data_IF_296126444779
#
_entry.id   IF_296126444779
#
_cell.length_a   1.000
_cell.length_b   1.000
_cell.length_c   1.000
_cell.angle_alpha   90.00
_cell.angle_beta   90.00
_cell.angle_gamma   90.00
#
_symmetry.space_group_name_H-M   'P 1'
#
loop_
_entity.id
_entity.type
_entity.pdbx_description
1 polymer ?
#
# COMPACT_ATOMS: atom_id res chain seq x y z
N UNK A 1 28.95 10.24 -24.77
CA UNK A 1 27.59 10.88 -24.34
C UNK A 1 27.11 9.94 -23.31
N UNK A 2 26.58 10.05 -22.37
CA UNK A 2 26.11 8.94 -21.10
C UNK A 2 25.10 9.50 -20.25
N UNK A 3 23.90 9.21 -20.58
CA UNK A 3 22.30 9.13 -20.11
C UNK A 3 22.41 9.07 -18.83
N UNK A 4 22.08 10.18 -17.90
CA UNK A 4 21.73 10.23 -16.14
C UNK A 4 20.25 9.38 -16.38
N UNK A 5 19.86 8.85 -15.29
CA UNK A 5 18.66 8.12 -14.89
C UNK A 5 18.10 9.69 -14.17
N UNK A 6 16.77 9.74 -13.98
CA UNK A 6 16.35 10.60 -13.14
C UNK A 6 15.73 9.64 -12.12
N UNK A 7 16.11 10.22 -11.00
CA UNK A 7 15.52 9.71 -9.04
C UNK A 7 14.16 10.16 -9.08
N UNK A 8 13.27 9.52 -9.21
CA UNK A 8 11.47 9.60 -8.62
C UNK A 8 12.28 9.53 -7.43
N UNK A 9 11.71 10.42 -6.46
CA UNK A 9 11.36 11.10 -5.06
C UNK A 9 9.88 10.29 -4.55
N UNK A 10 10.05 9.38 -3.66
CA UNK A 10 8.78 8.52 -3.17
C UNK A 10 8.78 9.54 -2.18
N UNK A 11 7.61 9.93 -1.46
CA UNK A 11 6.94 10.89 -0.47
C UNK A 11 6.11 10.21 0.42
N UNK A 12 7.23 9.37 1.71
CA UNK A 12 6.37 9.42 2.95
C UNK A 12 7.41 9.00 4.06
N UNK A 13 7.23 9.72 5.45
CA UNK A 13 8.34 9.97 5.94
C UNK A 13 7.95 8.45 7.21
N UNK A 14 8.82 7.57 7.51
CA UNK A 14 8.47 6.52 8.19
C UNK A 14 8.74 6.96 9.76
N UNK A 15 8.06 7.29 10.81
CA UNK A 15 7.89 7.39 12.18
C UNK A 15 8.67 6.47 12.75
N UNK A 16 9.66 7.05 13.56
CA UNK A 16 10.37 6.10 14.76
C UNK A 16 9.47 6.52 16.12
N UNK A 17 9.72 4.85 16.51
CA UNK A 17 9.91 4.99 18.13
C UNK A 17 10.05 3.67 18.52
N UNK A 18 11.68 3.37 18.33
CA UNK A 18 13.11 2.37 18.95
C UNK A 18 12.13 1.21 19.49
N UNK A 19 12.55 0.12 19.71
CA UNK A 19 13.83 -0.35 20.24
C UNK A 19 14.76 -1.93 19.58
N UNK A 20 15.87 -2.01 19.15
CA UNK A 20 16.60 -2.55 18.90
C UNK A 20 16.16 -3.80 17.34
N UNK A 21 17.53 -3.90 16.95
CA UNK A 21 18.16 -4.20 15.22
C UNK A 21 18.10 -5.32 15.44
N UNK A 22 17.60 -6.31 14.24
CA UNK A 22 18.89 -7.04 14.06
C UNK A 22 19.95 -6.73 12.45
N UNK A 23 21.01 -7.48 12.43
CA UNK A 23 21.59 -6.83 11.23
C UNK A 23 21.34 -7.56 10.05
N UNK A 24 21.31 -6.93 9.28
CA UNK A 24 21.42 -6.89 7.85
C UNK A 24 20.70 -5.21 7.25
N UNK A 25 21.81 -4.35 6.92
CA UNK A 25 21.87 -2.87 6.28
C UNK A 25 23.21 -2.52 6.00
N UNK A 26 23.93 -2.74 5.50
CA UNK A 26 25.32 -1.94 5.09
C UNK A 26 24.65 -0.88 4.66
N UNK A 27 25.24 0.38 5.84
CA UNK A 27 24.96 1.89 5.78
C UNK A 27 25.26 1.94 5.05
N UNK A 28 25.19 2.72 3.59
CA UNK A 28 25.71 3.77 2.82
C UNK A 28 26.04 5.30 3.93
N UNK A 29 27.24 5.59 3.84
CA UNK A 29 27.50 6.40 4.73
C UNK A 29 26.71 7.94 3.94
N UNK A 30 26.00 8.36 4.54
CA UNK A 30 25.53 9.64 3.75
C UNK A 30 25.73 10.72 4.62
N UNK A 31 27.46 11.20 3.99
CA UNK A 31 27.86 12.49 4.74
C UNK A 31 26.80 13.51 5.14
N UNK A 32 26.97 13.95 6.27
CA UNK A 32 25.81 14.52 7.30
C UNK A 32 25.77 16.34 6.71
N UNK A 33 24.90 16.76 5.70
CA UNK A 33 25.00 18.15 5.65
C UNK A 33 23.20 18.81 6.04
N UNK A 34 23.69 19.31 7.59
CA UNK A 34 22.76 20.04 8.11
C UNK A 34 22.06 19.27 9.22
N UNK A 35 21.95 19.36 10.45
CA UNK A 35 21.15 19.13 11.50
C UNK A 35 20.40 20.10 11.73
N UNK A 36 18.84 20.17 11.50
CA UNK A 36 17.29 20.63 11.83
C UNK A 36 17.12 21.50 10.65
N UNK A 37 16.60 20.26 10.14
CA UNK A 37 15.15 21.21 8.89
C UNK A 37 14.03 20.57 9.74
N UNK A 38 13.27 21.37 10.01
CA UNK A 38 12.14 21.48 10.92
C UNK A 38 11.35 20.58 10.15
N UNK A 39 10.92 19.05 10.24
CA UNK A 39 10.08 18.33 9.34
C UNK A 39 8.70 18.66 9.31
N UNK A 40 8.23 20.27 10.25
CA UNK A 40 7.18 20.29 10.58
C UNK A 40 6.62 21.77 9.55
N UNK A 41 7.97 22.55 9.37
CA UNK A 41 8.00 23.50 8.28
C UNK A 41 7.92 22.86 7.00
N UNK A 42 8.64 21.52 6.74
CA UNK A 42 8.84 21.19 5.15
C UNK A 42 7.56 20.15 5.04
N UNK A 43 6.75 19.78 5.94
CA UNK A 43 5.71 18.94 6.27
C UNK A 43 4.38 19.30 7.06
N UNK A 44 3.62 20.50 7.18
CA UNK A 44 2.91 21.38 7.57
C UNK A 44 2.00 20.05 7.78
N UNK A 45 0.90 19.28 7.13
CA UNK A 45 0.23 18.38 6.84
C UNK A 45 0.37 17.36 8.23
N UNK A 46 1.65 16.92 8.36
CA UNK A 46 1.96 16.21 9.70
C UNK A 46 1.01 16.92 10.77
N UNK A 47 0.81 18.31 11.30
CA UNK A 47 0.36 18.45 12.00
C UNK A 47 -1.38 17.77 12.09
N UNK A 48 -1.72 17.47 10.82
CA UNK A 48 -3.09 17.06 10.60
C UNK A 48 -3.24 15.33 10.94
N UNK A 49 -1.95 15.12 10.87
CA UNK A 49 -1.90 13.32 10.62
C UNK A 49 -1.49 13.03 12.54
N UNK A 50 -2.83 12.60 12.92
CA UNK A 50 -2.51 12.14 14.05
C UNK A 50 -2.13 10.70 14.31
N UNK A 51 -1.56 10.12 15.02
CA UNK A 51 -0.91 8.50 15.08
C UNK A 51 -2.31 7.82 15.53
N UNK A 52 -3.17 6.81 15.19
CA UNK A 52 -4.03 6.22 16.05
C UNK A 52 -4.00 4.93 17.01
N UNK A 53 -4.48 5.33 17.68
CA UNK A 53 -4.00 4.06 18.94
C UNK A 53 -4.66 2.76 18.36
N UNK A 54 -3.93 2.11 19.25
CA UNK A 54 -3.58 0.19 19.15
C UNK A 54 -5.10 -0.50 18.69
N UNK A 55 -5.86 0.00 20.03
CA UNK A 55 -7.35 -0.32 19.55
C UNK A 55 -8.28 -0.02 17.91
N UNK A 56 -7.66 0.78 17.48
CA UNK A 56 -7.93 1.41 16.35
C UNK A 56 -7.31 0.51 15.07
N UNK A 57 -6.45 0.68 15.46
CA UNK A 57 -5.79 -0.48 14.19
C UNK A 57 -6.31 -1.44 14.46
N UNK A 58 -6.37 -2.52 15.29
CA UNK A 58 -7.69 -3.21 15.98
C UNK A 58 -8.39 -3.89 14.91
N UNK A 59 -9.39 -2.52 15.22
CA UNK A 59 -10.64 -2.33 14.49
C UNK A 59 -10.81 -2.35 13.10
N UNK A 60 -9.25 -0.96 12.62
CA UNK A 60 -9.08 -1.61 10.92
C UNK A 60 -8.83 -3.06 10.60
N UNK A 61 -8.06 -3.78 11.42
CA UNK A 61 -7.71 -4.77 10.79
C UNK A 61 -8.87 -5.93 10.48
N UNK A 62 -9.77 -5.75 11.87
CA UNK A 62 -11.08 -6.57 11.96
C UNK A 62 -11.70 -6.43 10.99
N UNK A 63 -12.14 -5.35 10.19
CA UNK A 63 -12.40 -4.86 9.00
C UNK A 63 -12.10 -5.00 7.86
N UNK A 64 -10.62 -5.68 7.60
CA UNK A 64 -9.87 -5.38 6.11
C UNK A 64 -11.24 -6.20 5.32
N UNK A 65 -11.14 -6.97 5.45
CA UNK A 65 -11.88 -8.34 4.40
C UNK A 65 -13.46 -7.63 4.00
N UNK A 66 -14.27 -6.95 4.83
CA UNK A 66 -15.44 -6.74 4.73
C UNK A 66 -15.26 -5.28 4.05
N UNK A 67 -14.29 -4.30 4.15
CA UNK A 67 -14.35 -3.10 3.64
C UNK A 67 -13.65 -3.36 2.12
N UNK A 68 -12.79 -5.00 2.11
CA UNK A 68 -12.02 -5.04 0.49
C UNK A 68 -13.11 -5.72 -0.13
N UNK A 69 -14.38 -5.93 0.56
CA UNK A 69 -15.49 -6.63 -0.22
C UNK A 69 -16.42 -5.86 -1.09
N UNK A 70 -16.82 -5.08 0.09
CA UNK A 70 -17.37 -3.26 -0.34
C UNK A 70 -16.97 -2.59 -1.40
N UNK A 71 -14.94 -2.20 -1.55
CA UNK A 71 -14.40 -2.07 -2.44
C UNK A 71 -14.64 -2.79 -3.70
N UNK A 72 -14.70 -4.06 -3.76
CA UNK A 72 -14.63 -5.20 -4.99
C UNK A 72 -15.80 -4.80 -5.62
N UNK A 73 -16.95 -4.96 -4.77
CA UNK A 73 -18.52 -4.47 -5.27
C UNK A 73 -18.51 -3.16 -5.81
N UNK A 74 -18.27 -2.07 -5.41
CA UNK A 74 -18.22 -0.77 -6.06
C UNK A 74 -17.80 -1.00 -7.12
N UNK A 75 -16.19 -1.48 -7.56
CA UNK A 75 -15.42 -1.64 -8.58
C UNK A 75 -16.63 -1.93 -9.36
N UNK A 76 -16.76 -3.74 -9.55
CA UNK A 76 -18.04 -3.80 -10.11
C UNK A 76 -19.02 -3.22 -10.62
N UNK A 77 -19.83 -2.42 -9.75
CA UNK A 77 -20.58 -1.84 -10.37
C UNK A 77 -20.19 -1.08 -11.30
N UNK A 78 -19.32 0.09 -11.05
CA UNK A 78 -19.06 1.73 -11.50
C UNK A 78 -17.88 0.47 -13.43
N UNK A 79 -17.75 -0.34 -12.94
CA UNK A 79 -17.45 -1.01 -14.20
C UNK A 79 -18.29 -1.76 -15.15
N UNK A 80 -19.37 -1.92 -14.56
CA UNK A 80 -20.99 -2.41 -15.37
C UNK A 80 -21.32 -1.16 -15.63
N UNK A 81 -21.22 0.07 -15.13
CA UNK A 81 -22.04 1.05 -15.63
C UNK A 81 -21.52 1.46 -16.91
N UNK A 82 -19.56 1.81 -16.77
CA UNK A 82 -18.94 2.35 -17.51
C UNK A 82 -18.95 1.16 -19.19
N UNK A 83 -19.32 -0.04 -18.90
CA UNK A 83 -19.65 -0.79 -20.40
C UNK A 83 -20.80 -0.75 -20.60
N UNK A 84 -21.95 -0.04 -20.01
CA UNK A 84 -23.21 0.11 -20.30
C UNK A 84 -22.99 1.45 -20.94
N UNK A 85 -22.58 2.45 -20.48
CA UNK A 85 -22.33 3.54 -21.05
C UNK A 85 -21.57 3.59 -22.33
N UNK A 86 -20.61 2.88 -22.80
CA UNK A 86 -20.13 2.85 -24.05
C UNK A 86 -20.97 2.12 -24.98
N UNK A 87 -21.65 1.29 -24.46
CA UNK A 87 -23.11 0.36 -25.30
C UNK A 87 -24.25 1.20 -26.18
N UNK A 88 -24.87 2.00 -24.74
CA UNK A 88 -25.63 3.02 -25.02
C UNK A 88 -24.97 3.68 -26.24
N UNK A 89 -23.98 4.41 -26.52
CA UNK A 89 -23.51 4.54 -27.38
C UNK A 89 -22.38 4.18 -28.61
N UNK A 90 -23.18 3.08 -28.97
CA UNK A 90 -22.19 2.43 -30.16
C UNK A 90 -20.73 1.92 -29.59
N UNK A 91 -20.30 2.29 -28.76
CA UNK A 91 -18.79 1.77 -28.86
C UNK A 91 -18.30 1.06 -27.39
N UNK A 92 -19.26 0.03 -27.59
CA UNK A 92 -18.83 -1.16 -27.13
C UNK A 92 -17.64 -2.07 -27.42
N UNK A 93 -17.17 -1.94 -28.77
CA UNK A 93 -16.03 -2.48 -29.61
C UNK A 93 -14.86 -1.67 -29.31
N UNK A 94 -15.23 -0.27 -29.08
CA UNK A 94 -13.82 0.95 -27.98
C UNK A 94 -13.60 0.65 -26.98
N UNK A 95 -13.40 -0.42 -26.21
CA UNK A 95 -12.97 -0.64 -25.48
C UNK A 95 -11.37 -0.27 -24.91
N UNK A 96 -10.78 0.25 -23.43
CA UNK A 96 -9.53 0.75 -23.79
C UNK A 96 -9.16 -0.54 -23.02
N UNK A 97 -7.78 -1.06 -23.63
CA UNK A 97 -6.80 -2.31 -23.60
C UNK A 97 -6.69 -2.55 -22.08
N UNK A 98 -6.50 -1.33 -20.88
CA UNK A 98 -6.01 -1.12 -19.92
C UNK A 98 -6.77 0.05 -19.01
N UNK A 99 -7.21 -0.22 -17.88
CA UNK A 99 -8.32 0.11 -17.01
C UNK A 99 -7.08 2.23 -17.01
N UNK A 100 -5.85 2.38 -17.27
CA UNK A 100 -5.53 3.55 -17.36
C UNK A 100 -5.27 4.14 -18.64
N UNK A 101 -5.35 3.67 -19.96
CA UNK A 101 -5.26 3.93 -20.93
C UNK A 101 -5.67 5.32 -21.50
N UNK A 102 -5.35 5.92 -22.02
CA UNK A 102 -5.64 7.14 -22.88
C UNK A 102 -6.95 7.06 -23.62
N UNK A 103 -7.98 7.79 -23.47
CA UNK A 103 -9.21 7.86 -23.61
C UNK A 103 -9.38 8.66 -25.52
N UNK A 104 -8.58 9.10 -25.65
CA UNK A 104 -8.40 10.20 -26.83
C UNK A 104 -9.17 8.94 -28.20
N UNK A 105 -8.40 7.88 -28.42
CA UNK A 105 -8.64 6.97 -29.38
C UNK A 105 -10.72 6.58 -29.10
N UNK A 106 -11.25 6.88 -28.12
CA UNK A 106 -12.36 6.63 -27.67
C UNK A 106 -12.95 7.52 -28.49
N UNK A 107 -12.88 8.56 -27.93
CA UNK A 107 -13.94 9.93 -27.43
C UNK A 107 -13.23 10.75 -29.34
N UNK A 108 -12.54 10.35 -29.54
CA UNK A 108 -12.55 10.98 -30.71
C UNK A 108 -13.48 11.01 -32.16
N UNK A 109 -13.99 12.05 -32.53
CA UNK A 109 -15.14 12.13 -33.41
C UNK A 109 -16.33 12.47 -33.01
N UNK A 110 -15.95 11.99 -31.24
CA UNK A 110 -17.42 11.98 -30.63
C UNK A 110 -18.17 13.78 -30.50
N UNK A 111 -19.32 14.33 -30.33
CA UNK A 111 -19.74 15.46 -29.62
C UNK A 111 -18.74 15.61 -28.75
N UNK A 112 -18.94 16.54 -27.92
CA UNK A 112 -18.17 17.38 -26.97
C UNK A 112 -19.12 16.60 -25.43
N UNK A 113 -20.59 16.47 -25.57
CA UNK A 113 -21.01 16.21 -24.27
C UNK A 113 -20.70 14.44 -24.64
N UNK A 114 -21.12 13.82 -25.19
CA UNK A 114 -20.73 12.36 -25.38
C UNK A 114 -19.09 12.07 -24.60
N UNK A 115 -18.17 12.89 -25.00
CA UNK A 115 -16.92 12.80 -24.92
C UNK A 115 -16.92 13.18 -23.17
N UNK A 116 -17.62 14.18 -22.98
CA UNK A 116 -17.33 14.88 -21.33
C UNK A 116 -18.37 13.25 -20.39
N UNK A 117 -19.14 12.70 -21.02
CA UNK A 117 -20.06 11.56 -19.82
C UNK A 117 -19.10 10.40 -19.98
N UNK A 118 -18.36 10.13 -21.52
CA UNK A 118 -17.23 9.11 -21.11
C UNK A 118 -16.18 9.28 -20.43
N UNK A 119 -15.78 10.39 -20.24
CA UNK A 119 -14.46 10.52 -19.25
C UNK A 119 -15.11 10.71 -17.75
N UNK A 120 -16.55 11.38 -17.70
CA UNK A 120 -17.00 11.34 -16.35
C UNK A 120 -17.29 9.78 -15.61
N UNK A 121 -17.65 9.11 -16.60
CA UNK A 121 -18.33 7.35 -16.06
C UNK A 121 -16.58 6.57 -16.31
N UNK A 122 -15.29 7.09 -16.83
CA UNK A 122 -14.34 6.40 -16.63
C UNK A 122 -13.36 7.11 -15.79
N UNK A 123 -13.74 8.34 -15.55
CA UNK A 123 -13.10 9.12 -13.98
C UNK A 123 -13.22 8.26 -13.10
N UNK A 124 -15.03 7.74 -12.78
CA UNK A 124 -15.52 7.17 -11.72
C UNK A 124 -15.32 5.70 -11.82
N UNK A 125 -14.87 5.21 -12.99
CA UNK A 125 -14.13 3.52 -12.54
C UNK A 125 -13.11 3.80 -11.92
N UNK A 126 -12.30 4.49 -12.30
CA UNK A 126 -10.91 4.33 -12.27
C UNK A 126 -10.86 5.19 -10.53
N UNK A 127 -11.39 5.45 -10.42
CA UNK A 127 -11.35 5.72 -8.99
C UNK A 127 -11.69 4.53 -8.42
N UNK A 128 -13.03 4.05 -8.33
CA UNK A 128 -13.24 2.57 -7.72
C UNK A 128 -12.10 1.71 -7.64
N UNK A 129 -11.19 1.54 -9.12
CA UNK A 129 -10.16 0.66 -9.52
C UNK A 129 -8.86 1.24 -8.53
N UNK A 130 -8.87 2.08 -8.52
CA UNK A 130 -7.39 2.57 -6.93
C UNK A 130 -7.65 2.07 -5.87
N UNK A 131 -9.12 2.48 -5.45
CA UNK A 131 -9.60 2.02 -4.27
C UNK A 131 -9.96 0.58 -3.61
N UNK A 132 -10.20 0.01 -4.97
CA UNK A 132 -9.96 -1.56 -4.85
C UNK A 132 -8.78 -2.29 -4.81
N UNK A 133 -7.58 -1.50 -5.80
CA UNK A 133 -6.18 -2.31 -5.62
C UNK A 133 -5.81 -1.61 -4.30
N UNK A 134 -5.95 -0.62 -3.57
CA UNK A 134 -5.55 -0.04 -2.43
C UNK A 134 -6.13 -1.42 -1.49
N UNK A 135 -7.06 -1.61 -1.38
CA UNK A 135 -7.47 -2.78 -0.32
C UNK A 135 -7.04 -3.70 -0.66
N UNK A 136 -6.42 -4.57 -1.61
CA UNK A 136 -5.84 -5.25 -1.94
C UNK A 136 -4.58 -5.39 -1.50
N UNK A 137 -4.06 -4.34 -1.41
CA UNK A 137 -2.52 -4.23 -0.64
C UNK A 137 -2.61 -3.98 0.73
N UNK A 138 -3.63 -3.67 0.88
CA UNK A 138 -3.91 -3.58 2.46
C UNK A 138 -4.14 -4.87 3.34
N UNK A 139 -4.86 -5.98 2.64
CA UNK A 139 -5.04 -6.86 3.31
C UNK A 139 -3.56 -7.86 2.73
N UNK A 140 -2.70 -7.66 1.86
CA UNK A 140 -1.50 -8.91 1.66
C UNK A 140 -0.67 -8.21 2.62
N UNK A 141 -0.12 -6.50 3.05
CA UNK A 141 0.24 -5.85 4.10
C UNK A 141 -0.49 -6.58 5.01
N UNK A 142 -1.38 -6.78 5.84
CA UNK A 142 -1.66 -7.50 6.75
C UNK A 142 -1.25 -8.96 7.02
N UNK A 143 -1.47 -9.54 6.06
CA UNK A 143 -1.12 -10.96 6.08
C UNK A 143 0.12 -11.21 6.36
N UNK A 144 1.02 -10.01 5.42
CA UNK A 144 2.40 -10.11 5.70
C UNK A 144 3.11 -9.76 7.51
N UNK A 145 2.45 -8.96 7.71
CA UNK A 145 2.96 -8.45 9.13
C UNK A 145 2.15 -9.56 10.29
N UNK A 146 1.39 -10.23 9.79
CA UNK A 146 1.13 -11.57 10.82
C UNK A 146 1.65 -12.63 10.75
N UNK A 147 2.51 -13.09 9.80
CA UNK A 147 3.22 -14.15 9.08
C UNK A 147 4.42 -13.67 9.87
N UNK A 148 5.19 -12.25 9.88
CA UNK A 148 6.30 -11.83 10.33
C UNK A 148 6.16 -11.98 11.59
N UNK A 149 5.34 -11.56 12.18
CA UNK A 149 4.65 -11.72 13.85
C UNK A 149 5.24 -12.95 14.24
N UNK A 150 4.46 -14.61 13.70
CA UNK A 150 4.47 -15.95 13.67
C UNK A 150 5.93 -15.90 13.78
N UNK A 151 6.74 -15.49 12.69
CA UNK A 151 8.32 -16.12 12.67
C UNK A 151 9.18 -15.52 13.72
N UNK A 152 8.55 -14.14 13.61
CA UNK A 152 9.67 -13.89 14.87
C UNK A 152 9.40 -14.45 16.33
N UNK A 153 8.14 -14.56 16.81
CA UNK A 153 7.80 -15.36 18.19
C UNK A 153 8.59 -16.82 17.92
N UNK A 154 8.05 -17.57 17.00
CA UNK A 154 9.26 -18.91 16.74
C UNK A 154 10.82 -18.62 17.13
N UNK A 155 11.09 -17.39 16.24
CA UNK A 155 12.82 -17.97 16.20
C UNK A 155 13.17 -17.23 17.71
N UNK A 156 12.21 -16.51 18.85
CA UNK A 156 12.57 -16.45 20.02
C UNK A 156 11.89 -17.67 20.94
N UNK A 157 11.20 -18.03 20.73
CA UNK A 157 11.01 -19.80 21.38
C UNK A 157 11.83 -20.80 21.25
N UNK A 158 12.39 -20.70 19.90
CA UNK A 158 13.62 -21.38 19.54
C UNK A 158 14.86 -21.17 20.12
N UNK A 159 15.12 -19.76 20.13
CA UNK A 159 16.21 -19.26 21.02
C UNK A 159 16.40 -19.39 22.58
N UNK A 160 15.07 -19.67 23.21
CA UNK A 160 14.96 -19.72 24.34
C UNK A 160 14.25 -21.18 24.76
N UNK A 161 14.03 -22.18 24.30
CA UNK A 161 13.80 -23.79 24.21
C UNK A 161 15.70 -24.21 24.25
N UNK A 162 16.55 -23.17 23.23
CA UNK A 162 18.14 -23.54 22.87
C UNK A 162 19.02 -23.26 24.35
N UNK A 163 18.58 -22.24 24.91
CA UNK A 163 19.09 -22.10 26.24
C UNK A 163 18.60 -22.47 27.47
N UNK A 164 17.66 -23.24 27.64
CA UNK A 164 16.86 -24.08 28.35
C UNK A 164 18.02 -25.15 28.13
N UNK A 165 18.20 -25.91 26.97
CA UNK A 165 18.83 -27.16 27.03
C UNK A 165 20.54 -27.13 27.62
N UNK A 166 20.62 -25.72 27.04
CA UNK A 166 22.38 -25.55 27.22
C UNK A 166 22.31 -25.75 29.32
N UNK A 167 21.53 -25.07 29.43
CA UNK A 167 21.40 -24.74 31.11
C UNK A 167 21.32 -26.30 32.32
N UNK A 168 20.50 -27.66 30.92
CA UNK A 168 19.69 -28.50 31.42
C UNK A 168 20.60 -29.43 31.49
N UNK A 169 22.06 -29.13 30.35
CA UNK A 169 23.05 -30.16 29.93
C UNK A 169 23.94 -29.59 31.29
N UNK A 170 24.29 -28.55 31.31
CA UNK A 170 25.21 -27.45 32.82
C UNK A 170 24.73 -28.08 33.80
N UNK A 171 23.36 -28.67 34.04
CA UNK A 171 23.01 -29.21 35.69
C UNK A 171 23.47 -30.63 35.51
N UNK A 172 23.21 -31.04 34.88
CA UNK A 172 23.58 -32.66 34.62
C UNK A 172 24.59 -33.07 34.27
N UNK A 173 25.69 -32.09 33.87
CA UNK A 173 27.08 -32.60 34.20
C UNK A 173 28.35 -31.81 35.04
N UNK A 174 26.93 -31.60 36.40
CA UNK A 174 27.65 -31.38 37.40
C UNK A 174 27.49 -32.16 38.27
N UNK A 175 26.68 -33.51 37.72
CA UNK A 175 26.58 -34.41 38.66
C UNK A 175 27.56 -35.91 38.88
#
# INVERSE_FOLDING_TARGET
MVMQPRNRSSSCPDFLTENRTPAGLVRAEIAVKDPRENLLERFPYLRLIRPLGAEHYAVIESNLESDHEVRRTAYMEKSREFHHCLREMGLADRLPGRIYDDMAHITNGLPMEKQRDILRARLALVNQHLLYERSCRLLHANRNRRLFGRIKQQKVTEAELEQLKENLHVVNGER
#
